data_IF_067631209911
#
_entry.id   IF_067631209911
#
_cell.length_a   1.000
_cell.length_b   1.000
_cell.length_c   1.000
_cell.angle_alpha   90.00
_cell.angle_beta   90.00
_cell.angle_gamma   90.00
#
_symmetry.space_group_name_H-M   'P 1'
#
loop_
_entity.id
_entity.type
_entity.pdbx_description
1 polymer ?
#
# COMPACT_ATOMS: atom_id res chain seq x y z
N UNK A 1 -13.16 28.33 34.42
CA UNK A 1 -13.13 26.80 34.62
C UNK A 1 -11.81 26.51 35.18
N UNK A 2 -12.38 25.77 36.67
CA UNK A 2 -10.72 25.04 37.07
C UNK A 2 -10.42 23.48 36.21
N UNK A 3 -8.73 23.93 36.21
CA UNK A 3 -8.53 22.43 35.74
C UNK A 3 -9.23 21.51 36.54
N UNK A 4 -8.61 19.86 35.68
CA UNK A 4 -9.43 18.76 36.01
C UNK A 4 -8.26 17.62 36.83
N UNK A 5 -8.24 17.44 37.59
CA UNK A 5 -6.52 16.34 37.89
C UNK A 5 -7.56 15.00 38.51
N UNK A 6 -6.68 14.00 38.46
CA UNK A 6 -7.22 12.58 39.19
C UNK A 6 -6.40 12.34 40.27
N UNK A 7 -6.34 12.07 41.66
CA UNK A 7 -5.77 11.27 42.53
C UNK A 7 -4.97 9.93 41.99
N UNK A 8 -3.65 9.89 42.35
CA UNK A 8 -2.62 9.13 41.89
C UNK A 8 -1.77 8.70 42.91
N UNK A 9 -2.21 7.55 44.03
CA UNK A 9 -1.28 7.82 45.40
C UNK A 9 -1.53 8.88 46.34
N UNK A 10 -0.17 9.54 46.57
CA UNK A 10 -0.46 11.39 47.13
C UNK A 10 0.08 12.12 46.32
N UNK A 11 -0.21 11.98 45.07
CA UNK A 11 0.48 12.76 44.21
C UNK A 11 -1.01 13.03 43.46
N UNK A 12 -0.98 14.52 42.16
CA UNK A 12 -2.33 14.53 41.34
C UNK A 12 -1.97 14.66 39.61
N UNK A 13 -2.51 13.96 39.23
CA UNK A 13 -2.58 14.01 37.52
C UNK A 13 -3.61 14.42 36.89
N UNK A 14 -3.00 15.44 35.99
CA UNK A 14 -3.61 16.56 35.13
C UNK A 14 -4.36 15.93 34.33
N UNK A 15 -5.93 15.87 34.30
CA UNK A 15 -6.81 14.92 32.63
C UNK A 15 -6.86 16.32 32.20
N UNK A 16 -7.36 17.39 32.38
CA UNK A 16 -7.51 18.87 31.41
C UNK A 16 -7.15 19.71 32.16
N UNK A 17 -6.64 20.99 31.10
CA UNK A 17 -6.19 22.46 31.30
C UNK A 17 -4.94 22.82 31.65
N UNK A 18 -4.23 21.68 30.56
CA UNK A 18 -2.68 21.90 30.05
C UNK A 18 -1.99 23.22 29.86
N UNK A 19 -3.11 24.07 29.16
CA UNK A 19 -3.14 25.49 29.13
C UNK A 19 -3.31 26.58 30.34
N UNK A 20 -4.19 26.14 30.86
CA UNK A 20 -4.42 27.00 31.88
C UNK A 20 -3.12 26.61 33.31
N UNK A 21 -2.71 25.92 33.49
CA UNK A 21 -1.38 25.22 33.91
C UNK A 21 -0.29 25.86 33.77
N UNK A 22 0.03 25.81 32.26
CA UNK A 22 1.10 26.89 31.27
C UNK A 22 0.89 28.14 32.02
N UNK A 23 -0.33 28.38 31.63
CA UNK A 23 -0.43 30.39 31.51
C UNK A 23 -0.16 30.91 33.18
N UNK A 24 -0.57 29.93 34.30
CA UNK A 24 -0.22 30.05 35.60
C UNK A 24 1.16 29.64 35.85
N UNK A 25 1.77 28.77 35.28
CA UNK A 25 3.11 28.14 35.58
C UNK A 25 3.96 29.79 35.25
N UNK A 26 3.81 30.44 33.95
CA UNK A 26 3.99 31.90 33.30
C UNK A 26 4.16 32.99 34.21
N UNK A 27 2.94 32.47 34.67
CA UNK A 27 2.07 34.30 35.95
C UNK A 27 3.07 33.59 37.15
N UNK A 28 4.11 32.82 37.48
CA UNK A 28 4.08 32.71 38.75
C UNK A 28 3.64 32.38 39.55
N UNK A 29 2.53 31.82 39.69
CA UNK A 29 1.42 31.19 40.34
C UNK A 29 1.92 29.23 40.54
N UNK A 30 1.88 29.48 42.32
CA UNK A 30 2.34 28.22 42.76
C UNK A 30 1.50 27.35 42.67
N UNK A 31 -0.11 27.94 42.62
CA UNK A 31 -1.17 27.10 43.08
C UNK A 31 -2.06 27.48 41.70
N UNK A 32 -3.11 26.43 41.79
CA UNK A 32 -4.30 26.68 40.33
C UNK A 32 -5.47 25.87 41.15
N UNK A 33 -6.64 26.42 41.15
CA UNK A 33 -7.93 25.89 40.96
C UNK A 33 -8.32 24.87 40.66
N UNK A 34 -8.00 23.35 40.95
CA UNK A 34 -8.60 22.18 40.38
C UNK A 34 -10.10 21.63 40.96
N UNK A 35 -10.43 21.05 40.04
CA UNK A 35 -11.78 20.11 40.66
C UNK A 35 -10.80 18.45 40.34
N UNK A 36 -10.83 18.03 41.65
CA UNK A 36 -10.41 16.44 41.73
C UNK A 36 -11.73 15.36 41.48
N UNK A 37 -11.68 14.41 40.53
CA UNK A 37 -12.27 13.74 39.74
C UNK A 37 -11.91 12.54 40.39
N UNK A 38 -12.35 11.26 40.98
CA UNK A 38 -12.18 9.76 41.06
C UNK A 38 -12.46 9.08 39.67
N UNK A 39 -11.28 9.16 38.93
CA UNK A 39 -11.52 8.28 37.85
C UNK A 39 -11.00 6.61 38.39
N UNK A 40 -11.91 5.74 37.95
CA UNK A 40 -11.01 4.29 38.46
C UNK A 40 -10.36 4.37 37.13
N UNK A 41 -8.88 3.59 37.69
CA UNK A 41 -7.88 4.22 37.16
C UNK A 41 -7.93 3.75 35.29
N UNK A 42 -8.78 3.43 34.33
CA UNK A 42 -9.12 3.86 33.25
C UNK A 42 -9.28 4.97 32.18
N UNK A 43 -10.36 5.67 32.72
CA UNK A 43 -11.49 6.80 32.18
C UNK A 43 -10.58 7.79 32.23
N UNK A 44 -9.12 8.23 33.14
CA UNK A 44 -9.07 9.83 32.81
C UNK A 44 -8.24 9.52 32.02
N UNK A 45 -7.08 8.40 31.80
CA UNK A 45 -6.35 8.08 30.75
C UNK A 45 -6.91 8.25 29.42
N UNK A 46 -8.11 8.04 29.50
CA UNK A 46 -8.79 7.79 27.51
C UNK A 46 -9.04 9.40 27.29
N UNK A 47 -9.97 10.25 27.95
CA UNK A 47 -10.19 11.42 27.74
C UNK A 47 -9.13 11.99 27.57
N UNK A 48 -7.77 11.79 28.08
CA UNK A 48 -6.36 13.11 27.82
C UNK A 48 -5.57 12.41 26.84
N UNK A 49 -5.72 10.61 26.40
CA UNK A 49 -5.58 10.19 25.29
C UNK A 49 -5.91 11.02 23.27
N UNK A 50 -7.16 10.97 23.34
CA UNK A 50 -8.10 11.76 22.54
C UNK A 50 -8.18 12.85 22.22
N UNK A 51 -8.16 13.55 23.30
CA UNK A 51 -8.35 15.29 23.51
C UNK A 51 -6.33 15.49 22.81
N UNK A 52 -5.56 15.04 23.18
CA UNK A 52 -3.97 15.32 22.68
C UNK A 52 -4.20 14.11 21.42
N UNK A 53 -4.43 13.58 20.72
CA UNK A 53 -4.92 12.46 19.42
C UNK A 53 -5.02 13.31 18.44
N UNK A 54 -6.39 14.11 18.93
CA UNK A 54 -6.96 15.22 17.58
C UNK A 54 -6.96 16.73 17.77
N UNK A 55 -5.78 17.16 18.38
CA UNK A 55 -5.86 18.60 18.77
C UNK A 55 -5.06 19.17 17.60
N UNK A 56 -4.78 18.72 16.27
CA UNK A 56 -3.85 19.23 15.34
C UNK A 56 -4.80 18.13 13.97
N UNK A 57 -4.69 18.78 12.82
CA UNK A 57 -5.42 18.53 11.44
C UNK A 57 -3.74 17.44 11.11
N UNK A 58 -3.96 16.34 11.95
CA UNK A 58 -2.98 15.53 11.30
C UNK A 58 -3.03 14.95 10.11
N UNK A 59 -2.85 14.54 9.31
CA UNK A 59 -2.67 14.11 8.49
C UNK A 59 -3.17 12.40 8.21
N UNK A 60 -3.49 11.39 7.63
CA UNK A 60 -3.98 10.12 7.81
C UNK A 60 -2.60 9.37 8.05
N UNK A 61 -1.52 9.76 7.66
CA UNK A 61 -0.18 8.64 7.69
C UNK A 61 -0.02 9.27 9.20
N UNK A 62 -0.29 10.66 9.84
CA UNK A 62 0.27 11.23 11.05
C UNK A 62 -0.46 10.58 12.36
N UNK A 63 -1.77 10.52 12.07
CA UNK A 63 -3.30 10.22 12.69
C UNK A 63 -2.37 8.64 12.89
N UNK A 64 -2.47 7.43 12.08
CA UNK A 64 -1.91 6.05 11.67
C UNK A 64 -0.57 5.94 12.40
N UNK A 65 0.62 7.29 12.34
CA UNK A 65 1.66 6.95 13.32
C UNK A 65 1.79 7.11 14.82
N UNK A 66 0.65 8.00 15.37
CA UNK A 66 0.32 8.14 16.41
C UNK A 66 -0.08 7.19 16.86
N UNK A 67 -1.43 6.47 16.65
CA UNK A 67 -2.03 5.52 17.06
C UNK A 67 -1.31 4.57 17.41
N UNK A 68 -0.11 4.48 15.88
CA UNK A 68 0.49 3.25 16.18
C UNK A 68 1.89 3.11 17.56
N UNK A 69 2.00 4.77 17.95
CA UNK A 69 3.59 4.77 19.10
C UNK A 69 2.41 4.47 19.83
N UNK A 70 1.14 5.35 19.91
CA UNK A 70 0.61 4.76 21.88
C UNK A 70 0.18 3.65 21.46
N UNK A 71 -0.44 2.46 20.31
CA UNK A 71 -0.36 0.85 20.55
C UNK A 71 0.81 0.30 21.37
N UNK A 72 1.97 0.53 20.58
CA UNK A 72 3.60 0.47 21.03
C UNK A 72 3.97 1.02 22.52
N UNK A 73 3.62 2.17 22.79
CA UNK A 73 4.42 2.56 24.21
C UNK A 73 3.37 2.46 25.35
N UNK A 74 2.50 2.27 25.57
CA UNK A 74 1.12 2.17 26.00
C UNK A 74 0.71 0.52 26.31
N UNK A 75 0.54 0.60 27.64
CA UNK A 75 -0.29 -0.94 28.11
C UNK A 75 -1.24 -0.92 27.29
N UNK A 76 -1.55 -0.56 26.65
CA UNK A 76 -3.43 -0.37 26.30
C UNK A 76 -3.49 -1.25 24.83
N UNK A 77 -4.48 -2.37 25.20
CA UNK A 77 -4.93 -2.98 23.67
C UNK A 77 -5.52 -2.15 22.90
N UNK A 78 -5.67 -2.74 21.57
CA UNK A 78 -6.36 -2.54 20.63
C UNK A 78 -7.95 -2.05 21.03
N UNK A 79 -8.43 -2.48 21.70
CA UNK A 79 -9.93 -2.63 22.27
C UNK A 79 -9.97 -1.62 23.18
N UNK A 80 -9.26 -0.98 23.70
CA UNK A 80 -9.04 0.09 24.86
C UNK A 80 -8.79 1.51 23.87
N UNK A 81 -7.67 1.37 23.07
CA UNK A 81 -8.00 2.26 22.22
C UNK A 81 -8.98 2.79 21.30
N UNK A 82 -9.63 1.61 20.91
CA UNK A 82 -10.81 1.79 20.07
C UNK A 82 -12.10 2.34 20.74
N UNK A 83 -12.45 1.66 22.28
CA UNK A 83 -13.30 2.90 22.99
C UNK A 83 -12.64 4.11 23.50
N UNK A 84 -11.59 4.44 23.56
CA UNK A 84 -10.94 5.64 23.94
C UNK A 84 -10.77 6.92 23.01
N UNK A 85 -11.06 6.41 21.29
CA UNK A 85 -11.21 7.11 20.29
C UNK A 85 -12.39 7.18 19.76
N UNK A 86 -13.50 6.38 20.42
CA UNK A 86 -14.91 6.52 20.15
C UNK A 86 -15.27 5.75 18.39
N UNK A 87 -14.32 4.41 18.60
CA UNK A 87 -13.81 4.14 17.09
C UNK A 87 -14.02 2.53 16.95
N UNK A 88 -14.44 2.12 15.89
CA UNK A 88 -14.70 0.66 16.09
C UNK A 88 -13.04 -0.06 16.38
N UNK A 89 -12.99 -1.02 16.70
CA UNK A 89 -11.49 -2.00 16.74
C UNK A 89 -11.14 -2.43 15.00
N UNK A 90 -11.91 -2.41 14.11
CA UNK A 90 -11.49 -2.21 12.99
C UNK A 90 -10.87 -1.51 12.54
N UNK A 91 -11.19 -0.10 12.70
CA UNK A 91 -10.73 1.79 12.34
C UNK A 91 -9.74 1.37 12.79
N UNK A 92 -9.44 1.33 14.18
CA UNK A 92 -7.91 1.11 15.18
C UNK A 92 -7.20 0.48 13.98
N UNK A 93 -7.19 -0.90 13.93
CA UNK A 93 -6.51 -1.75 12.88
C UNK A 93 -6.15 -1.43 11.66
N UNK A 94 -7.26 -0.72 11.15
CA UNK A 94 -6.75 -0.20 9.82
C UNK A 94 -5.62 1.39 9.62
N UNK A 95 -5.53 1.84 10.59
CA UNK A 95 -4.70 2.80 11.13
C UNK A 95 -3.41 2.47 11.53
N UNK A 96 -3.31 0.90 11.77
CA UNK A 96 -1.93 0.71 12.53
C UNK A 96 -1.39 -0.12 11.29
N UNK A 97 -2.40 -0.82 10.66
CA UNK A 97 -1.81 -1.22 9.21
C UNK A 97 -1.28 -0.23 7.91
N UNK A 98 -1.47 0.89 8.43
CA UNK A 98 -1.31 2.14 7.16
C UNK A 98 0.07 2.28 7.22
N UNK A 99 0.77 2.64 8.66
CA UNK A 99 2.19 2.81 8.99
C UNK A 99 3.28 1.70 8.26
N UNK A 100 2.72 0.63 7.62
CA UNK A 100 3.33 -0.49 7.09
C UNK A 100 3.43 -0.95 5.79
N UNK A 101 2.35 0.14 4.72
CA UNK A 101 2.64 0.60 3.66
C UNK A 101 4.08 1.04 3.34
N UNK A 102 3.64 0.82 1.98
CA UNK A 102 4.97 1.27 1.13
C UNK A 102 5.23 2.89 0.60
N UNK A 103 6.20 3.32 0.93
CA UNK A 103 6.90 4.75 0.91
C UNK A 103 5.99 5.95 0.15
N UNK A 104 6.25 4.95 -1.02
CA UNK A 104 5.29 6.05 -2.40
C UNK A 104 4.23 5.94 -2.17
N UNK A 105 3.29 5.03 -1.75
CA UNK A 105 1.98 5.08 -1.22
C UNK A 105 1.53 5.67 -0.44
N UNK A 106 2.69 6.22 0.60
CA UNK A 106 2.53 6.84 1.67
C UNK A 106 2.67 8.30 1.59
N UNK A 107 3.46 8.44 0.77
CA UNK A 107 3.64 10.22 0.29
C UNK A 107 2.55 10.59 -0.25
N UNK A 108 2.17 9.66 -0.92
CA UNK A 108 0.55 10.35 -1.77
C UNK A 108 -0.46 10.53 -1.38
N UNK A 109 -0.57 10.11 0.15
CA UNK A 109 -1.73 10.17 1.11
C UNK A 109 -1.20 11.16 1.81
N UNK A 110 0.09 11.26 2.22
CA UNK A 110 0.39 12.45 3.42
C UNK A 110 0.14 14.04 2.17
N UNK A 111 0.33 13.89 1.17
CA UNK A 111 0.28 14.90 0.43
C UNK A 111 -1.06 15.26 -0.13
N UNK A 112 -1.94 14.54 0.36
CA UNK A 112 -3.21 14.70 0.53
C UNK A 112 -3.98 14.71 -1.43
N UNK A 113 -2.84 13.40 -1.84
CA UNK A 113 -3.05 13.50 -3.41
C UNK A 113 -4.24 11.99 -3.62
N UNK A 114 -3.73 10.98 -2.79
CA UNK A 114 -4.95 9.73 -2.62
C UNK A 114 -5.54 9.39 -1.47
N UNK A 115 -6.69 9.35 -1.72
CA UNK A 115 -7.52 8.67 -0.49
C UNK A 115 -6.70 7.38 0.05
N UNK A 116 -6.78 7.28 1.75
CA UNK A 116 -6.57 5.99 2.05
C UNK A 116 -7.11 5.03 1.41
N UNK A 117 -8.34 4.66 0.73
CA UNK A 117 -9.25 3.75 0.29
C UNK A 117 -9.09 3.83 -1.05
N UNK A 118 -8.23 4.68 -2.09
CA UNK A 118 -7.74 4.05 -3.27
C UNK A 118 -6.22 3.73 -2.69
N UNK A 119 -5.45 4.21 -1.92
CA UNK A 119 -4.17 3.72 -1.75
C UNK A 119 -4.19 2.42 -1.39
N UNK A 120 -4.99 1.73 -0.63
CA UNK A 120 -4.86 0.48 -0.04
C UNK A 120 -5.17 -0.41 -0.75
N UNK A 121 -5.63 -0.44 -2.01
CA UNK A 121 -5.67 -1.04 -3.12
C UNK A 121 -4.04 -1.30 -3.94
N UNK A 122 -3.18 0.00 -3.62
CA UNK A 122 -1.85 -0.11 -4.42
C UNK A 122 -0.58 -0.40 -3.42
N UNK A 123 -0.94 -0.56 -2.23
CA UNK A 123 -0.20 -0.84 -1.49
C UNK A 123 -0.31 -2.72 -1.19
N UNK A 124 -1.00 -2.95 -1.45
CA UNK A 124 -1.01 -4.62 -2.41
C UNK A 124 -0.46 -5.03 -3.27
N UNK A 125 0.34 -4.62 -3.75
CA UNK A 125 1.21 -4.69 -5.35
C UNK A 125 2.52 -4.56 -4.86
N UNK A 126 3.01 -5.88 -4.87
CA UNK A 126 4.20 -6.54 -3.97
C UNK A 126 5.61 -5.69 -4.97
N UNK A 127 5.66 -5.67 -6.04
CA UNK A 127 6.23 -5.30 -7.35
C UNK A 127 6.55 -3.54 -7.35
N UNK A 128 7.60 -3.34 -6.65
CA UNK A 128 7.84 -1.65 -6.61
C UNK A 128 8.05 -1.02 -7.50
N UNK A 129 8.67 -1.71 -8.53
CA UNK A 129 8.81 -0.92 -10.25
C UNK A 129 6.73 -0.35 -10.14
N UNK A 130 6.36 -1.67 -10.24
CA UNK A 130 4.92 -1.59 -11.07
C UNK A 130 4.24 -0.73 -10.31
N UNK A 131 4.13 -0.72 -8.73
CA UNK A 131 3.14 0.04 -8.06
C UNK A 131 3.45 1.28 -8.27
N UNK A 132 4.97 2.11 -8.45
CA UNK A 132 5.34 3.40 -8.26
C UNK A 132 4.82 3.57 -9.50
N UNK A 133 4.64 3.36 -10.31
CA UNK A 133 3.68 3.73 -11.81
C UNK A 133 2.66 4.00 -11.53
N UNK A 134 1.87 2.75 -11.15
CA UNK A 134 0.09 2.91 -10.62
C UNK A 134 -0.27 4.23 -9.71
N UNK A 135 0.58 4.24 -8.80
CA UNK A 135 0.72 5.47 -8.42
C UNK A 135 0.60 6.71 -8.52
N UNK A 136 1.82 6.61 -9.43
CA UNK A 136 1.48 8.07 -10.39
C UNK A 136 0.60 8.40 -11.25
N UNK A 137 0.22 7.47 -11.97
CA UNK A 137 -1.30 7.39 -12.82
C UNK A 137 -2.33 7.29 -11.51
N UNK A 138 -2.10 6.91 -10.66
CA UNK A 138 -3.43 7.36 -9.85
C UNK A 138 -3.58 9.05 -9.18
N UNK A 139 -2.59 9.68 -8.86
CA UNK A 139 -2.06 10.83 -8.19
C UNK A 139 -2.16 11.84 -9.77
N UNK A 140 -1.72 11.58 -10.77
CA UNK A 140 -2.01 12.47 -12.14
C UNK A 140 -3.49 12.45 -12.67
N UNK A 141 -4.44 11.42 -12.73
CA UNK A 141 -5.66 11.06 -13.09
C UNK A 141 -6.81 11.43 -11.86
N UNK A 142 -6.22 11.47 -10.66
CA UNK A 142 -7.09 11.61 -9.43
C UNK A 142 -7.76 9.99 -9.96
N UNK A 143 -7.33 9.27 -9.33
CA UNK A 143 -8.10 7.60 -9.27
C UNK A 143 -8.62 7.65 -8.10
N UNK A 144 -10.22 7.03 -8.49
CA UNK A 144 -11.19 6.36 -7.53
C UNK A 144 -10.48 5.30 -6.89
N UNK A 145 -11.49 4.99 -5.53
CA UNK A 145 -10.47 3.67 -5.03
C UNK A 145 -11.75 2.47 -5.99
N UNK A 146 -12.30 2.76 -6.76
CA UNK A 146 -12.93 1.79 -7.06
C UNK A 146 -11.84 1.39 -8.47
N UNK A 147 -11.12 2.33 -9.01
CA UNK A 147 -10.41 2.46 -10.21
C UNK A 147 -9.31 1.59 -9.75
N UNK A 148 -8.09 2.06 -8.80
CA UNK A 148 -7.29 1.32 -8.12
C UNK A 148 -7.58 -0.47 -7.91
N UNK A 149 -8.95 -0.55 -7.64
CA UNK A 149 -9.40 -1.97 -6.86
C UNK A 149 -9.62 -2.60 -8.67
N UNK A 150 -9.92 -1.77 -9.76
CA UNK A 150 -9.76 -2.59 -10.99
C UNK A 150 -8.30 -3.27 -11.24
N UNK A 151 -7.49 -2.01 -11.06
CA UNK A 151 -6.06 -1.98 -11.09
C UNK A 151 -5.33 -3.74 -10.69
N UNK A 152 -5.98 -3.52 -9.05
CA UNK A 152 -5.47 -4.26 -8.22
C UNK A 152 -5.95 -5.77 -8.49
N UNK A 153 -7.10 -5.85 -9.32
CA UNK A 153 -7.41 -7.21 -9.82
C UNK A 153 -6.92 -7.85 -10.91
N UNK A 154 -6.45 -6.79 -12.16
CA UNK A 154 -5.90 -6.92 -13.41
C UNK A 154 -4.53 -7.38 -13.10
N UNK A 155 -3.61 -7.01 -11.83
CA UNK A 155 -2.46 -7.09 -11.53
C UNK A 155 -2.65 -8.53 -10.90
N UNK A 156 -3.47 -8.80 -10.01
CA UNK A 156 -3.38 -10.37 -9.88
C UNK A 156 -3.65 -11.47 -10.75
N UNK A 157 -4.29 -10.85 -11.86
CA UNK A 157 -4.85 -12.13 -12.96
C UNK A 157 -3.63 -11.63 -13.90
N UNK A 158 -2.37 -11.42 -13.94
CA UNK A 158 -1.01 -11.51 -14.24
C UNK A 158 -0.12 -12.00 -13.92
N UNK A 159 -0.77 -12.46 -12.46
CA UNK A 159 0.22 -13.09 -11.32
C UNK A 159 0.01 -14.62 -11.64
N UNK A 160 0.67 -15.54 -11.92
CA UNK A 160 0.55 -17.06 -12.29
C UNK A 160 0.07 -17.21 -11.06
N UNK A 161 -0.69 -18.26 -10.74
CA UNK A 161 -1.61 -19.06 -9.53
C UNK A 161 -0.69 -19.36 -8.85
N UNK A 162 -0.96 -19.21 -7.96
CA UNK A 162 -0.13 -19.79 -6.35
C UNK A 162 -0.03 -21.21 -6.43
N UNK A 163 -0.90 -21.69 -7.09
CA UNK A 163 -1.03 -23.69 -7.20
C UNK A 163 0.10 -23.95 -8.47
N UNK A 164 0.57 -23.23 -9.51
CA UNK A 164 1.35 -23.12 -10.72
C UNK A 164 3.16 -22.84 -9.60
N UNK A 165 3.22 -22.19 -8.68
CA UNK A 165 4.29 -21.88 -7.86
C UNK A 165 4.90 -22.95 -6.59
N UNK A 166 4.20 -23.50 -6.60
CA UNK A 166 4.28 -24.42 -5.54
C UNK A 166 3.98 -26.43 -6.06
N UNK A 167 4.00 -26.18 -7.26
CA UNK A 167 4.22 -27.61 -8.43
C UNK A 167 5.81 -27.77 -8.58
N UNK A 168 6.33 -28.58 -8.17
CA UNK A 168 7.64 -28.90 -8.79
C UNK A 168 7.71 -28.86 -10.10
N UNK A 169 8.60 -28.20 -10.22
CA UNK A 169 8.60 -28.02 -11.77
C UNK A 169 8.63 -29.16 -12.75
N UNK A 170 7.79 -29.18 -13.46
CA UNK A 170 7.54 -30.81 -14.24
C UNK A 170 8.65 -30.78 -14.96
N UNK A 171 9.91 -32.06 -14.80
CA UNK A 171 11.27 -32.18 -15.16
C UNK A 171 11.00 -31.79 -16.92
N UNK A 172 11.69 -31.21 -17.36
CA UNK A 172 12.04 -31.39 -19.08
C UNK A 172 11.89 -31.66 -19.49
N UNK A 173 11.08 -33.25 -19.90
CA UNK A 173 10.54 -34.30 -20.91
C UNK A 173 8.91 -33.60 -20.82
N UNK A 174 8.85 -33.53 -22.27
CA UNK A 174 7.81 -33.44 -22.88
C UNK A 174 7.17 -32.00 -23.22
N UNK A 175 7.86 -30.68 -22.97
CA UNK A 175 7.69 -29.66 -23.94
C UNK A 175 7.58 -30.40 -25.82
N UNK A 176 6.77 -30.78 -25.91
CA UNK A 176 6.36 -30.73 -27.36
C UNK A 176 7.43 -29.58 -27.94
N UNK A 177 8.43 -29.82 -28.42
CA UNK A 177 9.29 -28.83 -29.17
C UNK A 177 8.29 -28.18 -30.20
N UNK A 178 8.13 -26.83 -29.94
CA UNK A 178 6.81 -26.13 -31.04
C UNK A 178 7.60 -26.97 -32.15
N UNK A 179 6.50 -27.34 -33.23
CA UNK A 179 6.64 -27.60 -34.85
C UNK A 179 7.22 -26.49 -35.28
N UNK A 180 8.44 -26.98 -35.79
CA UNK A 180 9.15 -25.89 -36.69
C UNK A 180 8.56 -25.58 -38.29
N UNK A 181 8.10 -24.75 -38.46
CA UNK A 181 7.44 -24.94 -39.65
C UNK A 181 8.34 -25.29 -41.12
N UNK A 182 7.40 -25.83 -41.95
CA UNK A 182 8.29 -25.95 -43.09
C UNK A 182 8.15 -25.77 -44.18
N UNK A 183 9.37 -26.13 -44.71
CA UNK A 183 9.08 -24.98 -46.45
C UNK A 183 10.16 -25.86 -47.27
N UNK A 184 9.51 -25.32 -48.90
CA UNK A 184 10.52 -25.78 -49.97
C UNK A 184 11.25 -24.94 -49.83
N UNK A 185 12.81 -25.82 -50.77
CA UNK A 185 14.15 -25.02 -50.70
C UNK A 185 13.65 -24.20 -52.45
N UNK A 186 13.53 -22.89 -52.21
CA UNK A 186 13.48 -21.94 -53.70
C UNK A 186 14.59 -22.53 -54.64
N UNK A 187 15.59 -23.32 -54.46
CA UNK A 187 16.45 -24.12 -55.59
C UNK A 187 16.36 -25.31 -55.92
N UNK A 188 16.49 -26.33 -55.02
CA UNK A 188 15.84 -27.56 -55.10
C UNK A 188 14.26 -28.18 -55.23
N UNK A 189 13.44 -27.67 -54.48
CA UNK A 189 11.81 -27.85 -53.89
C UNK A 189 12.11 -28.82 -53.05
N UNK A 190 13.15 -28.99 -52.19
CA UNK A 190 12.78 -30.21 -51.38
C UNK A 190 12.27 -29.92 -50.22
N UNK A 191 11.58 -29.87 -49.53
CA UNK A 191 11.08 -29.38 -47.98
C UNK A 191 11.79 -29.76 -46.55
N UNK A 192 12.05 -28.54 -46.04
CA UNK A 192 13.16 -28.38 -45.34
C UNK A 192 12.52 -27.66 -43.96
N UNK A 193 12.50 -28.02 -42.82
CA UNK A 193 12.65 -27.06 -41.67
C UNK A 193 12.95 -25.65 -41.73
N UNK A 194 12.26 -24.62 -41.59
CA UNK A 194 12.93 -23.40 -41.43
C UNK A 194 14.03 -22.90 -40.82
N UNK A 195 14.34 -23.46 -40.04
CA UNK A 195 16.21 -23.48 -39.00
C UNK A 195 17.36 -23.99 -39.96
N UNK A 196 16.74 -25.04 -41.01
CA UNK A 196 17.90 -25.22 -42.01
C UNK A 196 18.02 -24.33 -43.17
N UNK A 197 17.16 -23.46 -43.26
CA UNK A 197 17.15 -22.34 -44.68
C UNK A 197 18.17 -21.33 -44.64
N UNK A 198 18.73 -21.00 -45.35
CA UNK A 198 19.28 -19.53 -45.12
C UNK A 198 18.69 -18.63 -45.42
N UNK A 199 18.60 -17.49 -44.51
CA UNK A 199 18.09 -16.25 -44.81
C UNK A 199 18.91 -15.39 -45.95
N UNK A 200 17.99 -15.30 -47.41
CA UNK A 200 18.45 -14.44 -47.79
C UNK A 200 17.59 -13.23 -47.82
N UNK A 201 18.18 -11.73 -47.94
CA UNK A 201 17.33 -10.57 -48.17
C UNK A 201 17.34 -10.27 -49.14
N UNK A 202 16.36 -10.29 -49.98
CA UNK A 202 15.85 -9.57 -51.35
C UNK A 202 14.93 -8.49 -51.60
N UNK A 203 14.69 -8.07 -52.63
CA UNK A 203 13.17 -6.81 -52.65
C UNK A 203 12.49 -7.66 -53.52
N UNK A 204 10.99 -7.34 -53.33
CA UNK A 204 9.96 -8.09 -53.96
C UNK A 204 9.98 -8.71 -55.45
N UNK A 205 11.25 -7.75 -56.08
CA UNK A 205 10.81 -7.98 -57.78
C UNK A 205 12.22 -9.30 -57.90
N UNK A 206 12.74 -9.44 -57.33
CA UNK A 206 13.82 -9.97 -57.03
C UNK A 206 13.62 -11.32 -56.70
N UNK A 207 12.63 -11.53 -55.58
CA UNK A 207 12.22 -12.44 -55.54
C UNK A 207 10.98 -13.59 -56.31
N UNK A 208 10.57 -12.43 -57.06
CA UNK A 208 9.65 -13.35 -57.91
C UNK A 208 10.05 -13.77 -59.26
N UNK A 209 11.68 -12.95 -59.82
CA UNK A 209 12.99 -13.49 -61.04
C UNK A 209 12.99 -14.67 -60.35
N UNK A 210 13.73 -15.05 -58.79
CA UNK A 210 14.30 -15.85 -58.42
C UNK A 210 13.52 -17.29 -58.47
N UNK A 211 12.16 -17.20 -58.18
CA UNK A 211 11.03 -17.78 -58.40
C UNK A 211 10.71 -18.47 -59.83
N UNK A 212 10.98 -17.79 -60.46
CA UNK A 212 9.97 -17.89 -62.37
C UNK A 212 11.72 -18.88 -62.68
N UNK A 213 12.81 -18.92 -62.34
CA UNK A 213 13.83 -19.64 -62.55
C UNK A 213 14.14 -20.45 -62.20
N UNK A 214 13.20 -20.92 -60.81
CA UNK A 214 13.45 -22.34 -60.03
C UNK A 214 12.20 -23.47 -61.14
N UNK A 215 11.22 -22.98 -61.17
CA UNK A 215 10.11 -23.83 -61.88
C UNK A 215 10.53 -24.44 -63.42
N UNK A 216 11.73 -23.71 -64.17
CA UNK A 216 12.01 -23.86 -65.37
C UNK A 216 13.58 -25.24 -64.95
N UNK A 217 13.68 -25.94 -64.04
CA UNK A 217 14.57 -26.79 -64.30
C UNK A 217 14.05 -27.89 -63.36
#
# INVERSE_FOLDING_TARGET
VPVVVCRHGDAFVLIAGHRRVAAARSAGLSVVPAVVREAEGAEAKEVSFAENLFRKDLSPVELAAAITDAYKTATLTIDQLAEGLHRSVHWVQAQISLVSWPADVLEAIHNGKLSVSAASNLAMVHEDIYRGFLVRQAVENGATARATAAWLQAWRSMAPPEEAVTREPVPAGERSTPAVPQAPCIVCGNVFRTDELSHVPVCVHCIHTIRNISDRS
#
